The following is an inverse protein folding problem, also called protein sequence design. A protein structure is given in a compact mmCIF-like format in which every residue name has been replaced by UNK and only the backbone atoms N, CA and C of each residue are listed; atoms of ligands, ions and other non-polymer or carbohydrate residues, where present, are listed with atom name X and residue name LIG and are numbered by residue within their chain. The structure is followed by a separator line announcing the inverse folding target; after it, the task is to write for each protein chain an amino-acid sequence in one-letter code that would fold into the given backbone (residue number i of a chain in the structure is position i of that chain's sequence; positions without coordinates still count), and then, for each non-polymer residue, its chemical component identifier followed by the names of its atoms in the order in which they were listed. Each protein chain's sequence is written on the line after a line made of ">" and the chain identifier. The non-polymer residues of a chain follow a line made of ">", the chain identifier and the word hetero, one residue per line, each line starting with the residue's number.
data_IF_826827067131
#
_entry.id   IF_826827067131
#
_cell.length_a   1.000
_cell.length_b   1.000
_cell.length_c   1.000
_cell.angle_alpha   90.00
_cell.angle_beta   90.00
_cell.angle_gamma   90.00
#
_symmetry.space_group_name_H-M   'P 1'
#
loop_
_entity.id
_entity.type
_entity.pdbx_description
1 polymer ?
#
# COMPACT_ATOMS: atom_id res chain seq x y z
N UNK A 1 12.40 31.49 1.19
CA UNK A 1 12.75 30.88 -0.39
C UNK A 1 11.77 30.36 -0.89
N UNK A 2 11.17 31.04 -2.38
CA UNK A 2 10.52 30.72 -3.29
C UNK A 2 10.37 28.86 -3.38
N UNK A 3 9.40 28.41 -3.98
CA UNK A 3 9.36 27.29 -4.82
C UNK A 3 11.05 27.14 -6.06
N UNK A 4 10.56 28.21 -6.84
CA UNK A 4 11.59 28.45 -7.94
C UNK A 4 13.45 28.78 -7.11
N UNK A 5 13.16 29.34 -6.43
CA UNK A 5 14.42 29.84 -5.58
C UNK A 5 15.36 28.15 -5.03
N UNK A 6 14.42 27.63 -4.52
CA UNK A 6 14.61 26.15 -4.08
C UNK A 6 14.65 24.91 -5.02
N UNK A 7 13.70 25.28 -6.48
CA UNK A 7 14.22 24.30 -7.28
C UNK A 7 15.81 24.68 -8.16
N UNK A 8 15.96 26.03 -8.31
CA UNK A 8 17.36 26.77 -9.00
C UNK A 8 18.47 25.78 -8.20
N UNK A 9 18.56 25.91 -6.81
CA UNK A 9 19.22 25.41 -5.75
C UNK A 9 19.51 23.59 -6.38
N UNK A 10 18.75 23.00 -6.54
CA UNK A 10 18.69 21.68 -7.07
C UNK A 10 19.28 21.69 -8.29
N UNK A 11 18.96 22.02 -9.12
CA UNK A 11 19.36 22.23 -10.69
C UNK A 11 21.03 22.62 -10.48
N UNK A 12 21.11 23.62 -9.66
CA UNK A 12 23.17 23.96 -9.68
C UNK A 12 24.09 22.64 -9.07
N UNK A 13 23.33 21.51 -8.68
CA UNK A 13 24.11 20.33 -7.76
C UNK A 13 24.59 19.74 -8.51
N UNK A 14 25.58 19.08 -9.22
CA UNK A 14 25.85 17.88 -9.87
C UNK A 14 25.60 16.70 -8.93
N UNK A 15 25.71 16.58 -7.73
CA UNK A 15 24.82 15.60 -7.08
C UNK A 15 24.16 15.67 -6.02
N UNK A 16 23.18 15.87 -6.53
CA UNK A 16 21.86 15.65 -5.77
C UNK A 16 20.75 15.01 -4.71
N UNK A 17 22.13 13.70 -4.69
CA UNK A 17 21.90 12.47 -3.72
C UNK A 17 22.85 13.24 -2.31
N UNK A 18 23.51 13.99 -2.78
CA UNK A 18 24.43 14.62 -1.06
C UNK A 18 23.16 15.61 -0.02
N UNK A 19 23.78 16.57 0.57
CA UNK A 19 23.03 16.95 1.67
C UNK A 19 22.48 18.55 0.57
N UNK A 20 21.44 18.21 0.80
CA UNK A 20 20.60 19.84 0.28
C UNK A 20 20.32 20.48 0.97
N UNK A 21 20.49 22.42 0.75
CA UNK A 21 20.34 23.45 1.28
C UNK A 21 18.79 23.03 1.87
N UNK A 22 18.62 23.45 3.08
CA UNK A 22 16.95 23.87 3.40
C UNK A 22 16.33 24.34 2.59
N UNK A 23 15.23 23.51 1.66
CA UNK A 23 14.43 23.87 0.63
C UNK A 23 13.54 24.52 1.69
N UNK A 24 12.65 26.18 1.39
CA UNK A 24 11.57 26.64 2.04
C UNK A 24 10.30 25.86 0.90
N UNK A 25 9.87 24.54 1.10
CA UNK A 25 8.85 24.36 0.86
C UNK A 25 7.54 24.81 1.70
N UNK A 26 6.36 24.89 0.46
CA UNK A 26 4.94 25.33 1.57
C UNK A 26 4.73 24.45 2.64
N UNK A 27 4.51 24.11 3.54
CA UNK A 27 3.66 23.12 4.30
C UNK A 27 2.71 22.85 4.25
N UNK A 28 2.19 21.67 4.46
CA UNK A 28 0.72 21.22 4.07
C UNK A 28 0.19 21.43 5.59
N UNK A 29 -1.17 22.10 5.58
CA UNK A 29 -2.02 22.31 7.22
C UNK A 29 -2.27 21.07 7.59
N UNK A 30 -2.24 19.69 6.96
CA UNK A 30 -2.68 18.54 7.61
C UNK A 30 -1.21 17.88 7.94
N UNK A 31 0.13 18.28 7.56
CA UNK A 31 1.30 17.41 7.82
C UNK A 31 1.59 17.02 9.14
N UNK A 32 0.73 17.77 10.20
CA UNK A 32 1.17 16.93 11.58
C UNK A 32 0.44 15.68 11.64
N UNK A 33 -0.84 15.20 10.80
CA UNK A 33 -1.31 13.87 10.75
C UNK A 33 -0.30 12.45 10.24
N UNK A 34 0.94 13.38 9.41
CA UNK A 34 1.68 12.60 8.98
C UNK A 34 2.54 11.92 10.50
N UNK A 35 2.67 12.48 11.39
CA UNK A 35 3.54 12.48 12.76
C UNK A 35 3.43 11.14 13.24
N UNK A 36 4.14 9.81 13.13
CA UNK A 36 4.47 8.53 13.69
C UNK A 36 4.06 7.56 12.77
N UNK A 37 3.87 7.92 11.49
CA UNK A 37 3.12 7.29 10.71
C UNK A 37 4.57 5.98 9.74
N UNK A 38 4.91 4.86 10.04
CA UNK A 38 5.79 4.53 9.38
C UNK A 38 5.29 3.90 7.64
N UNK A 39 5.96 5.08 6.85
CA UNK A 39 5.70 4.80 5.60
C UNK A 39 7.33 4.21 5.06
N UNK A 40 7.19 3.21 4.28
CA UNK A 40 7.97 2.62 3.19
C UNK A 40 8.00 3.03 2.21
N UNK A 41 9.23 3.75 1.12
CA UNK A 41 9.05 4.20 0.02
C UNK A 41 10.06 3.41 -0.66
N UNK A 42 9.53 2.81 -1.82
CA UNK A 42 10.33 1.85 -2.84
C UNK A 42 10.85 2.75 -4.04
N UNK A 43 11.50 2.93 -3.99
CA UNK A 43 12.60 3.46 -5.50
C UNK A 43 12.33 2.16 -6.37
N UNK A 44 11.70 2.30 -7.58
CA UNK A 44 11.51 0.91 -8.44
C UNK A 44 13.01 0.64 -8.94
N UNK A 45 13.33 -0.36 -9.41
CA UNK A 45 14.15 -0.60 -10.21
C UNK A 45 15.95 -0.34 -9.71
N UNK A 46 16.93 -0.52 -10.09
CA UNK A 46 18.29 -0.34 -9.72
C UNK A 46 19.23 -0.66 -11.24
N UNK A 47 20.48 -0.13 -10.74
CA UNK A 47 21.28 -0.15 -12.16
C UNK A 47 21.01 -1.93 -12.35
N UNK A 48 21.53 -2.73 -11.27
CA UNK A 48 22.11 -3.83 -11.65
C UNK A 48 21.14 -4.57 -11.43
N UNK A 49 19.87 -4.61 -12.30
CA UNK A 49 18.63 -5.88 -12.27
C UNK A 49 19.58 -7.39 -12.17
N UNK A 50 20.60 -7.39 -12.45
CA UNK A 50 21.76 -8.52 -12.76
C UNK A 50 21.72 -9.06 -14.50
N UNK A 51 21.28 -8.20 -15.36
CA UNK A 51 21.72 -8.94 -16.79
C UNK A 51 21.29 -7.92 -17.34
N UNK A 52 20.46 -7.24 -17.47
CA UNK A 52 19.44 -6.36 -18.76
C UNK A 52 20.58 -5.38 -18.80
N UNK A 53 20.71 -4.74 -17.96
CA UNK A 53 21.64 -3.40 -18.62
C UNK A 53 22.75 -3.55 -19.56
N UNK A 54 23.49 -4.95 -19.32
CA UNK A 54 24.70 -5.07 -20.05
C UNK A 54 24.15 -5.90 -21.11
N UNK A 55 23.24 -6.52 -21.63
CA UNK A 55 22.56 -7.33 -22.72
C UNK A 55 21.97 -6.27 -23.07
N UNK A 56 21.10 -4.83 -23.35
CA UNK A 56 20.11 -3.95 -23.67
C UNK A 56 20.59 -2.36 -22.82
N UNK A 57 21.55 -1.57 -23.91
CA UNK A 57 22.11 -0.39 -23.04
C UNK A 57 20.09 0.43 -23.00
N UNK A 58 19.54 0.19 -23.35
CA UNK A 58 18.63 0.87 -23.46
C UNK A 58 17.50 0.25 -22.92
N UNK A 59 17.83 -0.85 -22.17
CA UNK A 59 17.00 -0.87 -21.10
C UNK A 59 16.78 0.25 -19.88
N UNK A 60 14.69 0.38 -19.79
CA UNK A 60 14.55 1.68 -19.11
C UNK A 60 15.25 3.12 -19.07
N UNK A 61 14.98 3.22 -20.59
CA UNK A 61 16.04 4.37 -20.50
C UNK A 61 14.99 4.92 -21.70
N UNK A 62 14.93 6.29 -21.56
CA UNK A 62 14.26 6.94 -22.25
C UNK A 62 14.87 7.16 -23.75
N UNK A 63 13.94 7.96 -25.06
CA UNK A 63 14.81 8.36 -26.07
C UNK A 63 16.46 9.34 -26.17
N UNK A 64 16.45 9.92 -24.99
CA UNK A 64 17.71 10.34 -25.20
C UNK A 64 18.52 10.15 -23.67
N UNK A 65 17.93 8.78 -23.28
CA UNK A 65 18.85 8.55 -22.15
C UNK A 65 18.61 8.45 -20.76
N UNK A 66 17.55 9.21 -20.15
CA UNK A 66 17.12 9.34 -19.00
C UNK A 66 16.53 8.05 -18.82
N UNK A 67 16.87 7.39 -17.41
CA UNK A 67 17.22 6.37 -16.64
C UNK A 67 15.78 6.10 -15.79
N UNK A 68 15.34 5.24 -15.53
CA UNK A 68 13.87 4.86 -14.78
C UNK A 68 14.28 5.06 -13.28
N UNK A 69 15.04 4.10 -13.20
CA UNK A 69 15.61 4.07 -11.83
C UNK A 69 16.15 5.38 -11.28
N UNK A 70 16.81 6.26 -11.96
CA UNK A 70 17.39 7.10 -11.41
C UNK A 70 16.15 8.56 -11.22
N UNK A 71 15.58 8.22 -11.90
CA UNK A 71 14.36 9.08 -11.41
C UNK A 71 13.42 8.70 -10.20
N UNK A 72 13.06 7.48 -10.02
CA UNK A 72 12.22 6.86 -8.81
C UNK A 72 13.16 7.04 -8.14
N UNK A 73 14.72 7.32 -7.70
CA UNK A 73 15.07 7.61 -6.91
C UNK A 73 15.21 8.61 -6.29
N UNK A 74 15.38 10.08 -7.17
CA UNK A 74 15.61 11.27 -7.19
C UNK A 74 14.18 11.62 -6.47
N UNK A 75 13.29 11.10 -6.95
CA UNK A 75 11.73 11.57 -6.71
C UNK A 75 11.29 10.95 -5.10
N UNK A 76 11.92 9.51 -4.58
CA UNK A 76 11.96 9.01 -3.40
C UNK A 76 12.70 9.58 -2.16
N UNK A 77 13.75 9.97 -2.61
CA UNK A 77 14.62 10.94 -1.76
C UNK A 77 13.95 12.03 -1.92
N UNK A 78 13.32 12.94 -2.50
CA UNK A 78 12.58 13.94 -1.93
C UNK A 78 11.32 14.11 -1.35
N UNK A 79 11.04 13.09 -1.22
CA UNK A 79 9.59 12.83 -0.75
C UNK A 79 9.91 12.59 0.61
N UNK A 80 10.75 11.50 0.56
CA UNK A 80 11.68 11.14 1.98
C UNK A 80 11.95 12.10 2.82
N UNK A 81 12.41 13.10 2.51
CA UNK A 81 12.80 14.56 3.01
C UNK A 81 11.46 15.41 3.75
N UNK A 82 10.93 15.48 2.49
CA UNK A 82 9.20 16.25 3.12
C UNK A 82 8.42 15.53 3.95
N UNK A 83 8.48 13.94 4.03
CA UNK A 83 7.66 12.88 4.94
C UNK A 83 8.72 13.20 6.21
N UNK A 84 9.69 12.87 6.59
CA UNK A 84 11.00 13.04 7.80
C UNK A 84 10.41 14.68 8.23
N UNK A 85 10.39 15.96 7.26
CA UNK A 85 10.30 17.10 8.24
C UNK A 85 8.70 17.53 8.41
N UNK A 86 7.41 16.23 8.00
CA UNK A 86 6.38 16.29 8.66
C UNK A 86 6.52 15.75 10.23
N UNK A 87 7.49 14.99 10.36
CA UNK A 87 7.64 13.81 11.35
C UNK A 87 7.34 12.58 11.27
N UNK A 88 7.12 11.79 10.05
CA UNK A 88 7.16 10.24 9.67
C UNK A 88 8.14 9.75 9.62
N UNK A 89 8.15 8.58 9.94
CA UNK A 89 9.59 7.64 10.01
C UNK A 89 8.99 7.19 8.78
N UNK A 90 10.48 7.33 8.03
CA UNK A 90 10.38 7.29 6.51
C UNK A 90 11.72 5.98 6.25
N UNK A 91 11.49 5.19 5.82
CA UNK A 91 12.30 3.70 5.30
C UNK A 91 12.57 3.72 4.03
N UNK A 92 13.39 3.96 3.19
CA UNK A 92 13.66 3.24 1.70
C UNK A 92 14.30 2.07 1.50
N UNK A 93 13.52 1.54 0.98
CA UNK A 93 13.70 -0.23 0.09
C UNK A 93 15.34 0.12 -0.05
N UNK A 94 16.16 1.50 -0.86
CA UNK A 94 17.50 1.63 -1.45
C UNK A 94 17.46 3.62 -1.25
N UNK A 95 18.75 3.66 -1.10
CA UNK A 95 19.16 4.92 -1.21
C UNK A 95 19.95 5.46 -2.33
N UNK A 96 20.88 4.41 -3.15
CA UNK A 96 21.58 4.38 -3.73
C UNK A 96 21.30 3.70 -5.47
N UNK A 97 21.76 3.98 -6.32
CA UNK A 97 21.53 2.97 -7.02
C UNK A 97 22.10 1.42 -7.14
N UNK A 98 21.18 0.86 -7.00
CA UNK A 98 21.61 -0.55 -6.48
C UNK A 98 20.42 -1.48 -7.04
N UNK A 99 20.50 -2.74 -6.97
CA UNK A 99 19.52 -3.80 -6.93
C UNK A 99 18.43 -4.41 -5.97
N UNK A 100 17.53 -4.47 -5.77
CA UNK A 100 16.72 -4.84 -4.54
C UNK A 100 15.84 -5.76 -4.95
N UNK A 101 15.88 -7.28 -4.97
CA UNK A 101 15.02 -7.73 -5.38
C UNK A 101 13.14 -7.63 -4.39
N UNK A 102 12.29 -7.99 -5.59
CA UNK A 102 10.72 -7.74 -5.07
C UNK A 102 10.72 -8.32 -3.83
N UNK A 103 10.87 -9.44 -3.54
CA UNK A 103 10.85 -10.26 -2.24
C UNK A 103 11.47 -9.44 -1.20
N UNK A 104 12.50 -8.76 -1.19
CA UNK A 104 13.26 -8.31 -0.15
C UNK A 104 12.93 -7.03 -0.15
N UNK A 105 12.21 -6.21 -0.98
CA UNK A 105 11.45 -4.99 -1.02
C UNK A 105 9.96 -5.16 0.07
N UNK A 106 8.85 -6.03 -0.24
CA UNK A 106 8.31 -6.26 0.47
C UNK A 106 8.69 -6.76 2.05
N UNK A 107 9.81 -7.30 1.86
CA UNK A 107 10.57 -7.76 3.46
C UNK A 107 10.64 -6.55 4.39
N UNK A 108 11.24 -5.92 4.06
CA UNK A 108 11.84 -4.46 4.30
C UNK A 108 10.64 -3.65 4.97
N UNK A 109 9.47 -3.69 4.02
CA UNK A 109 8.11 -3.09 4.78
C UNK A 109 7.92 -3.97 5.57
N UNK A 110 7.27 -5.23 5.45
CA UNK A 110 6.85 -6.06 6.38
C UNK A 110 7.98 -6.24 7.72
N UNK A 111 8.94 -6.19 7.63
CA UNK A 111 9.59 -6.00 9.29
C UNK A 111 10.08 -4.85 9.50
N UNK A 112 9.61 -3.82 8.97
CA UNK A 112 9.66 -2.30 9.39
C UNK A 112 9.62 -1.86 11.16
N UNK A 113 9.95 -1.38 11.54
CA UNK A 113 9.82 -0.96 12.82
C UNK A 113 9.10 0.20 12.97
N UNK A 114 7.94 0.69 13.68
CA UNK A 114 7.27 1.40 14.14
C UNK A 114 7.01 2.09 15.08
N UNK A 115 6.88 3.50 15.05
CA UNK A 115 6.63 4.38 16.28
C UNK A 115 5.85 4.07 17.56
N UNK A 116 5.00 2.86 17.54
CA UNK A 116 4.07 2.37 18.81
C UNK A 116 4.93 0.91 19.20
N UNK A 117 6.15 0.56 18.77
CA UNK A 117 6.97 -0.35 19.05
C UNK A 117 5.99 -1.83 17.84
N UNK A 118 5.51 -1.86 17.38
CA UNK A 118 4.92 -2.78 16.43
C UNK A 118 5.98 -3.19 15.13
N UNK A 119 5.56 -4.17 14.08
CA UNK A 119 6.24 -4.43 13.43
C UNK A 119 5.59 -4.50 12.05
N UNK A 120 6.45 -4.32 11.01
CA UNK A 120 5.36 -4.23 9.55
C UNK A 120 5.48 -2.61 9.60
N UNK A 121 5.67 -1.98 7.86
CA UNK A 121 5.14 -0.43 7.76
C UNK A 121 3.51 -0.52 7.97
N UNK A 122 3.10 0.95 7.82
CA UNK A 122 1.81 1.69 7.61
C UNK A 122 1.25 1.25 6.72
N UNK A 123 2.40 1.82 5.50
CA UNK A 123 2.12 1.83 4.18
C UNK A 123 3.54 1.47 3.44
N UNK A 124 3.23 1.04 2.57
CA UNK A 124 4.67 0.81 1.42
C UNK A 124 3.98 1.69 0.01
N UNK A 125 5.03 2.20 -0.63
CA UNK A 125 4.68 3.49 -1.51
C UNK A 125 5.41 2.81 -2.51
N UNK A 126 6.00 1.90 -3.90
CA UNK A 126 6.39 1.78 -4.92
C UNK A 126 6.26 2.92 -5.65
N UNK A 127 7.36 3.57 -6.62
CA UNK A 127 7.54 4.46 -7.38
C UNK A 127 8.22 4.19 -8.58
N UNK A 128 7.55 4.45 -9.66
CA UNK A 128 7.56 4.17 -10.81
C UNK A 128 7.73 4.92 -11.99
N UNK A 129 8.24 4.94 -13.16
CA UNK A 129 7.73 5.68 -14.27
C UNK A 129 7.87 5.00 -15.50
N UNK A 130 6.58 5.30 -16.04
CA UNK A 130 5.92 3.99 -17.42
C UNK A 130 6.80 4.07 -18.23
N UNK A 131 6.79 3.24 -19.51
CA UNK A 131 7.20 2.89 -20.66
C UNK A 131 6.36 2.10 -21.48
N UNK A 132 5.95 2.51 -23.02
CA UNK A 132 5.94 1.96 -23.82
C UNK A 132 5.79 2.25 -25.43
N UNK A 133 6.10 1.11 -26.17
CA UNK A 133 6.64 1.87 -27.41
C UNK A 133 5.72 2.76 -27.95
N UNK A 134 4.79 3.56 -27.67
CA UNK A 134 4.10 4.98 -28.43
C UNK A 134 4.60 5.83 -27.90
N UNK A 135 5.44 6.54 -28.45
CA UNK A 135 5.34 7.70 -27.48
C UNK A 135 4.89 8.93 -27.46
N UNK A 136 3.51 9.10 -28.02
CA UNK A 136 2.39 9.92 -27.53
C UNK A 136 1.75 9.75 -26.32
N UNK A 137 1.97 8.32 -25.66
CA UNK A 137 1.91 7.78 -24.38
C UNK A 137 2.28 8.60 -23.16
N UNK A 138 1.42 9.81 -22.18
CA UNK A 138 2.00 10.27 -21.47
C UNK A 138 0.60 10.28 -20.09
N UNK A 139 0.13 9.66 -19.37
CA UNK A 139 -0.41 9.58 -18.20
C UNK A 139 -0.23 8.88 -17.34
N UNK A 140 -0.96 9.56 -16.01
CA UNK A 140 -0.30 9.18 -14.43
C UNK A 140 -1.49 7.79 -14.42
N UNK A 141 -0.82 6.64 -13.29
CA UNK A 141 -1.70 5.47 -12.98
C UNK A 141 -1.56 5.47 -11.42
N UNK A 142 -2.06 5.09 -10.54
CA UNK A 142 -1.46 4.66 -9.43
C UNK A 142 -2.72 3.43 -8.91
N UNK A 143 -1.44 2.58 -8.62
CA UNK A 143 -2.19 0.56 -8.68
C UNK A 143 -2.39 0.19 -7.52
N UNK A 144 -3.00 -0.82 -7.14
CA UNK A 144 -3.33 -1.15 -6.20
C UNK A 144 -3.57 -2.86 -6.38
N UNK A 145 -3.51 -3.94 -5.01
CA UNK A 145 -3.25 -5.27 -6.05
C UNK A 145 -5.15 -5.36 -5.19
N UNK A 146 -5.62 -6.04 -6.09
CA UNK A 146 -6.63 -5.99 -6.83
C UNK A 146 -7.44 -7.32 -5.84
N UNK A 147 -6.70 -8.44 -5.00
CA UNK A 147 -6.63 -9.17 -4.60
C UNK A 147 -6.81 -9.77 -2.83
N UNK A 148 -5.92 -8.59 -2.67
CA UNK A 148 -5.90 -8.40 -0.82
C UNK A 148 -6.92 -7.71 -0.23
N UNK A 149 -7.02 -8.37 0.88
CA UNK A 149 -8.08 -7.72 2.04
C UNK A 149 -7.84 -6.55 2.01
N UNK A 150 -6.37 -5.89 2.17
CA UNK A 150 -6.17 -4.90 2.28
C UNK A 150 -6.62 -3.59 1.53
N UNK A 151 -7.02 -4.20 0.03
CA UNK A 151 -7.30 -3.27 -1.29
C UNK A 151 -8.06 -1.62 -1.20
N UNK A 152 -9.25 -1.92 -0.24
CA UNK A 152 -9.72 -0.87 0.48
C UNK A 152 -9.10 0.07 1.26
N UNK A 153 -8.06 0.04 2.09
CA UNK A 153 -7.30 0.77 2.79
C UNK A 153 -5.93 1.59 1.78
N UNK A 154 -5.89 0.34 0.50
CA UNK A 154 -4.77 0.85 -0.22
C UNK A 154 -5.46 1.70 -0.87
N UNK A 155 -6.67 2.01 -1.51
CA UNK A 155 -7.78 2.57 -2.41
C UNK A 155 -7.63 4.24 -1.31
N UNK A 156 -7.91 3.82 -0.20
CA UNK A 156 -7.76 5.07 0.45
C UNK A 156 -6.60 6.06 0.05
N UNK A 157 -5.49 5.57 0.55
CA UNK A 157 -4.29 6.49 -0.26
C UNK A 157 -3.94 6.52 -1.18
N UNK A 158 -4.23 5.81 -2.25
CA UNK A 158 -4.41 5.90 -3.62
C UNK A 158 -5.11 6.90 -4.36
N UNK A 159 -6.10 7.45 -4.08
CA UNK A 159 -7.19 8.30 -4.19
C UNK A 159 -6.56 9.76 -4.39
N UNK A 160 -6.52 10.40 -2.92
CA UNK A 160 -5.67 11.65 -2.90
C UNK A 160 -4.60 11.95 -3.61
N UNK A 161 -3.68 10.88 -3.85
CA UNK A 161 -2.31 10.78 -4.39
C UNK A 161 -2.33 10.86 -5.82
N UNK A 162 -3.37 10.27 -6.31
CA UNK A 162 -3.83 9.95 -7.99
C UNK A 162 -4.44 11.42 -8.40
N UNK A 163 -5.02 11.83 -7.71
CA UNK A 163 -5.86 13.34 -7.64
C UNK A 163 -4.35 14.71 -7.65
N UNK A 164 -3.85 14.64 -6.28
CA UNK A 164 -2.27 15.64 -6.07
C UNK A 164 -1.66 15.47 -7.65
N UNK A 165 -0.97 14.46 -7.55
CA UNK A 165 -0.48 13.78 -9.01
C UNK A 165 -0.64 14.42 -10.74
N UNK A 166 -1.94 14.40 -10.52
CA UNK A 166 -2.84 14.51 -11.96
C UNK A 166 -3.08 15.99 -12.08
N UNK A 167 -2.76 16.70 -11.03
CA UNK A 167 -2.82 18.18 -10.83
C UNK A 167 -1.59 18.91 -11.26
N UNK A 168 0.19 18.13 -10.25
CA UNK A 168 0.84 18.61 -10.64
C UNK A 168 1.57 17.87 -11.64
N UNK A 169 1.62 17.11 -12.51
CA UNK A 169 2.18 16.03 -13.50
C UNK A 169 1.30 16.85 -14.75
N UNK A 170 2.36 16.81 -15.83
CA UNK A 170 1.80 17.46 -17.11
C UNK A 170 1.79 16.16 -18.22
N UNK A 171 0.59 15.41 -17.47
CA UNK A 171 0.20 13.73 -18.15
C UNK A 171 -1.22 13.87 -18.53
N UNK A 172 -1.83 13.63 -19.57
CA UNK A 172 -3.04 12.75 -19.99
C UNK A 172 -3.94 12.16 -18.65
N UNK A 173 -4.30 12.76 -17.90
CA UNK A 173 -5.02 12.26 -16.56
C UNK A 173 -6.18 12.18 -16.58
N UNK A 174 -7.26 12.92 -17.38
CA UNK A 174 -8.97 13.15 -17.80
C UNK A 174 -9.33 12.58 -18.81
N UNK A 175 -8.42 11.56 -19.03
CA UNK A 175 -8.75 10.34 -20.23
C UNK A 175 -8.75 9.29 -19.55
N UNK A 176 -8.26 9.05 -18.85
CA UNK A 176 -7.78 7.51 -17.99
C UNK A 176 -7.98 7.69 -16.76
N UNK A 177 -9.01 6.37 -16.02
CA UNK A 177 -8.93 6.65 -14.64
C UNK A 177 -7.24 6.21 -14.04
N UNK A 178 -6.81 7.28 -13.09
CA UNK A 178 -5.65 7.23 -12.48
C UNK A 178 -5.16 5.88 -11.90
N UNK A 179 -6.79 5.45 -10.83
CA UNK A 179 -6.89 4.44 -10.40
C UNK A 179 -7.05 3.02 -10.86
N UNK A 180 -6.14 2.13 -10.55
CA UNK A 180 -6.24 0.90 -11.43
C UNK A 180 -5.76 -0.72 -10.67
N UNK A 181 -6.09 -1.76 -10.83
CA UNK A 181 -6.17 -3.06 -10.54
C UNK A 181 -4.55 -3.14 -10.65
N UNK A 182 -3.54 -4.03 -10.44
CA UNK A 182 -2.57 -4.50 -10.80
C UNK A 182 -2.86 -5.71 -12.00
N UNK A 183 -4.05 -6.51 -11.59
CA UNK A 183 -4.96 -7.99 -12.51
C UNK A 183 -4.66 -7.17 -13.98
N UNK A 184 -4.93 -5.84 -13.85
CA UNK A 184 -5.31 -5.55 -15.24
C UNK A 184 -4.25 -5.66 -16.30
N UNK A 185 -2.89 -5.76 -15.25
CA UNK A 185 -1.44 -5.60 -16.26
C UNK A 185 -0.82 -7.07 -15.95
N UNK A 186 -1.53 -7.77 -15.22
CA UNK A 186 -0.73 -9.29 -14.89
C UNK A 186 -1.91 -10.26 -14.03
N UNK A 187 -2.62 -11.08 -14.21
CA UNK A 187 -3.20 -12.37 -13.92
C UNK A 187 -2.97 -12.46 -12.23
N UNK A 188 -1.61 -12.15 -11.99
CA UNK A 188 -1.19 -12.63 -10.65
C UNK A 188 -0.59 -11.10 -10.02
N UNK A 189 -0.97 -10.25 -10.74
CA UNK A 189 -0.87 -8.40 -10.17
C UNK A 189 0.50 -8.22 -9.83
N UNK A 190 1.14 -7.22 -9.66
CA UNK A 190 2.41 -6.65 -8.92
C UNK A 190 2.81 -7.68 -7.99
N UNK A 191 3.77 -8.52 -8.20
CA UNK A 191 5.11 -9.13 -6.95
C UNK A 191 5.32 -8.50 -5.88
N UNK A 192 5.77 -7.06 -5.99
CA UNK A 192 6.13 -6.55 -5.06
C UNK A 192 4.45 -5.96 -3.73
N UNK A 193 3.48 -5.82 -4.57
CA UNK A 193 2.28 -5.13 -4.03
C UNK A 193 1.87 -6.60 -3.44
N UNK A 194 1.86 -7.55 -3.80
CA UNK A 194 1.57 -9.22 -3.59
C UNK A 194 2.25 -9.17 -2.46
N UNK A 195 3.14 -9.00 -2.07
CA UNK A 195 4.27 -9.88 -1.26
C UNK A 195 4.28 -8.79 0.30
N UNK A 196 3.72 -7.45 -0.26
CA UNK A 196 3.38 -6.42 1.38
C UNK A 196 2.28 -6.97 2.05
N UNK A 197 2.59 -7.15 3.07
CA UNK A 197 1.34 -7.35 4.42
C UNK A 197 0.49 -6.12 5.14
N UNK A 198 0.79 -4.97 4.27
CA UNK A 198 0.10 -3.69 4.99
C UNK A 198 -0.34 -2.87 3.42
N UNK A 199 -1.16 -1.96 3.47
CA UNK A 199 -1.45 -1.01 2.61
C UNK A 199 -0.47 -0.55 1.33
N UNK A 200 -0.43 -1.00 0.38
CA UNK A 200 0.30 -1.26 -0.72
C UNK A 200 -0.29 -0.51 -2.29
N UNK A 201 0.52 0.55 -2.46
CA UNK A 201 0.04 0.86 -3.77
C UNK A 201 1.92 0.97 -4.66
N UNK A 202 1.34 1.16 -6.24
CA UNK A 202 2.32 1.40 -6.96
C UNK A 202 1.99 2.71 -8.03
N UNK A 203 2.79 3.53 -8.24
CA UNK A 203 3.03 4.88 -8.60
C UNK A 203 3.32 4.68 -10.19
N UNK A 204 2.80 5.03 -11.30
CA UNK A 204 3.20 5.12 -12.33
C UNK A 204 3.08 6.64 -13.05
N UNK A 205 4.07 7.35 -12.78
CA UNK A 205 3.88 8.85 -12.19
C UNK A 205 3.68 9.92 -13.62
N UNK A 206 4.44 9.17 -14.99
CA UNK A 206 4.30 9.24 -16.13
C UNK A 206 5.25 8.68 -16.73
N UNK A 207 5.25 8.88 -18.11
CA UNK A 207 6.11 7.74 -19.15
C UNK A 207 7.19 8.52 -19.45
N UNK A 208 8.25 8.40 -18.98
CA UNK A 208 9.85 8.38 -19.57
C UNK A 208 10.03 7.76 -20.89
N UNK A 209 9.52 7.24 -21.78
CA UNK A 209 9.58 7.32 -23.50
C UNK A 209 8.76 8.06 -24.23
N UNK A 210 8.26 9.20 -23.47
CA UNK A 210 7.86 9.94 -24.29
C UNK A 210 8.71 11.24 -24.40
N UNK A 211 9.12 11.78 -25.45
CA UNK A 211 10.38 12.56 -25.43
C UNK A 211 10.01 14.11 -24.91
N UNK A 212 8.87 14.70 -24.57
CA UNK A 212 8.72 15.97 -23.97
C UNK A 212 8.69 15.15 -22.25
N UNK A 213 8.53 14.42 -21.85
CA UNK A 213 8.17 14.26 -20.49
C UNK A 213 9.89 13.61 -20.22
N UNK A 214 10.06 13.20 -20.99
CA UNK A 214 11.85 12.70 -20.74
C UNK A 214 12.41 14.06 -20.47
N UNK A 215 12.17 15.19 -21.13
CA UNK A 215 13.06 16.14 -20.87
C UNK A 215 12.23 17.01 -20.03
N UNK A 216 11.33 16.83 -19.41
CA UNK A 216 10.60 17.51 -17.64
C UNK A 216 11.62 16.55 -16.70
N UNK A 217 11.60 15.15 -16.99
CA UNK A 217 11.64 14.66 -16.00
C UNK A 217 13.41 14.37 -15.43
N UNK A 218 14.22 14.95 -16.71
CA UNK A 218 15.17 15.13 -15.88
C UNK A 218 15.51 16.58 -15.19
N UNK A 219 15.01 17.23 -15.02
CA UNK A 219 14.91 18.82 -14.61
C UNK A 219 14.35 18.47 -13.00
N UNK A 220 15.38 18.54 -12.07
CA UNK A 220 15.27 17.79 -10.31
C UNK A 220 13.88 19.16 -9.49
N UNK A 221 13.58 19.60 -10.27
CA UNK A 221 12.45 20.77 -9.85
C UNK A 221 11.20 20.31 -10.25
N UNK A 222 11.40 19.56 -11.41
CA UNK A 222 9.79 18.55 -11.90
C UNK A 222 9.83 17.57 -11.10
N UNK A 223 10.76 16.73 -10.56
CA UNK A 223 10.71 15.57 -9.98
C UNK A 223 10.41 16.09 -8.42
N UNK A 224 10.97 17.34 -7.98
CA UNK A 224 10.39 18.30 -6.92
C UNK A 224 8.62 18.36 -6.57
N UNK A 225 8.46 18.94 -7.37
CA UNK A 225 6.64 19.00 -8.05
C UNK A 225 5.92 17.82 -7.73
N UNK A 226 6.19 16.34 -8.45
CA UNK A 226 6.09 15.14 -8.37
C UNK A 226 6.25 14.76 -7.02
N UNK A 227 7.29 14.86 -6.10
CA UNK A 227 7.62 14.42 -4.70
C UNK A 227 6.60 14.92 -3.93
N UNK A 228 6.18 16.46 -4.02
CA UNK A 228 5.20 17.46 -3.31
C UNK A 228 3.52 17.07 -3.90
N UNK A 229 3.59 16.88 -4.63
CA UNK A 229 2.10 16.32 -5.30
C UNK A 229 1.62 14.99 -3.96
N UNK A 230 2.96 14.16 -4.41
CA UNK A 230 2.76 12.67 -3.39
C UNK A 230 2.52 12.79 -2.03
N UNK A 231 2.76 13.99 -1.53
CA UNK A 231 2.93 14.48 -0.03
C UNK A 231 2.05 14.80 0.36
N UNK A 232 1.50 15.81 -0.29
CA UNK A 232 0.17 16.48 -0.54
C UNK A 232 -1.09 15.62 -0.21
N UNK A 233 -0.84 14.55 -1.05
CA UNK A 233 -2.01 13.36 -1.27
C UNK A 233 -1.84 12.59 0.29
N UNK A 234 -0.60 12.43 0.81
CA UNK A 234 -0.54 12.03 1.52
C UNK A 234 -0.58 12.51 2.91
N UNK A 235 -0.61 14.09 3.06
CA UNK A 235 -1.34 14.63 3.80
C UNK A 235 -2.95 15.01 4.08
N UNK A 236 -3.43 14.46 2.76
CA UNK A 236 -5.11 14.84 3.02
C UNK A 236 -5.15 13.53 3.51
N UNK A 237 -4.96 12.12 2.79
CA UNK A 237 -5.21 10.65 3.54
C UNK A 237 -4.86 10.37 4.99
N UNK A 238 -3.94 11.09 5.71
CA UNK A 238 -3.96 10.91 7.24
C UNK A 238 -4.59 11.75 7.79
N UNK A 239 -4.71 12.79 6.94
CA UNK A 239 -6.05 13.73 8.07
C UNK A 239 -7.19 13.25 7.79
N UNK A 240 -7.20 12.18 6.83
CA UNK A 240 -9.08 11.64 6.88
C UNK A 240 -8.99 10.31 7.67
N UNK A 241 -7.85 10.13 8.26
CA UNK A 241 -7.70 8.76 9.32
C UNK A 241 -7.37 8.02 9.09
N UNK A 242 -6.61 6.58 9.60
CA UNK A 242 -6.54 5.20 9.26
C UNK A 242 -7.29 4.35 10.39
N UNK A 243 -8.25 4.04 9.75
CA UNK A 243 -9.13 3.19 10.75
C UNK A 243 -8.67 2.03 11.45
N UNK A 244 -8.49 1.55 12.43
CA UNK A 244 -7.86 0.44 12.90
C UNK A 244 -9.02 -0.16 13.89
N UNK A 245 -8.58 -1.32 14.76
CA UNK A 245 -8.76 -2.34 15.87
C UNK A 245 -8.04 -2.71 16.73
N UNK A 246 -8.63 -2.65 18.38
CA UNK A 246 -7.55 -3.84 18.67
C UNK A 246 -7.62 -4.85 18.37
N UNK A 247 -6.68 -5.56 18.91
CA UNK A 247 -6.72 -7.20 17.97
C UNK A 247 -7.61 -7.67 19.14
N UNK A 248 -8.69 -8.43 18.19
CA UNK A 248 -9.98 -9.09 19.07
C UNK A 248 -9.32 -10.18 20.09
N UNK A 249 -10.17 -9.58 20.91
CA UNK A 249 -10.11 -11.11 22.45
C UNK A 249 -11.40 -11.89 21.80
N UNK A 250 -11.04 -13.57 21.74
CA UNK A 250 -12.21 -14.51 21.54
C UNK A 250 -12.23 -15.05 22.99
N UNK A 251 -13.30 -15.22 23.54
CA UNK A 251 -13.52 -16.34 24.61
C UNK A 251 -14.76 -17.17 24.24
N UNK A 252 -14.52 -18.72 25.68
CA UNK A 252 -16.27 -19.24 25.38
C UNK A 252 -16.51 -18.49 26.02
N UNK A 253 -18.19 -18.68 25.65
CA UNK A 253 -19.16 -17.46 25.70
C UNK A 253 -19.53 -18.39 27.86
N UNK A 254 -19.52 -17.72 29.12
CA UNK A 254 -19.82 -18.47 29.86
C UNK A 254 -21.79 -19.09 29.79
N UNK A 255 -22.69 -19.12 29.05
CA UNK A 255 -23.38 -19.55 28.90
C UNK A 255 -23.59 -21.03 28.50
N UNK A 256 -21.89 -21.96 27.79
CA UNK A 256 -21.96 -23.06 27.93
C UNK A 256 -21.83 -23.51 26.68
N UNK A 257 -21.69 -24.59 25.78
CA UNK A 257 -21.78 -25.17 24.54
C UNK A 257 -20.46 -24.73 23.80
N UNK A 258 -20.28 -24.88 22.78
CA UNK A 258 -19.46 -24.67 21.47
C UNK A 258 -19.24 -22.81 20.81
N UNK A 259 -19.99 -22.26 21.63
CA UNK A 259 -19.71 -20.93 21.30
C UNK A 259 -19.19 -19.67 21.71
N UNK A 260 -18.29 -18.91 20.82
CA UNK A 260 -17.41 -18.03 21.11
C UNK A 260 -17.78 -16.60 20.94
N UNK A 261 -17.25 -16.00 22.02
CA UNK A 261 -17.81 -14.39 21.99
C UNK A 261 -16.04 -13.75 21.54
N UNK A 262 -16.70 -13.33 20.81
CA UNK A 262 -15.43 -11.82 20.03
C UNK A 262 -15.55 -10.84 20.66
N UNK A 263 -14.77 -9.50 21.26
CA UNK A 263 -14.76 -8.49 20.86
C UNK A 263 -13.46 -7.86 20.96
N UNK A 264 -13.71 -6.66 20.65
CA UNK A 264 -12.81 -5.38 20.11
C UNK A 264 -13.33 -3.96 19.94
N UNK A 265 -12.16 -2.83 20.15
CA UNK A 265 -12.31 -1.53 19.97
C UNK A 265 -12.16 -1.50 18.71
N UNK A 266 -12.80 -0.32 18.61
CA UNK A 266 -12.88 0.21 16.59
C UNK A 266 -11.94 1.86 17.14
N UNK A 267 -11.34 2.06 16.23
CA UNK A 267 -10.77 3.00 15.93
C UNK A 267 -10.65 3.82 14.87
N UNK A 268 -11.41 4.97 14.65
CA UNK A 268 -11.75 5.54 13.58
C UNK A 268 -10.50 6.22 13.38
N UNK A 269 -9.45 6.92 13.82
CA UNK A 269 -8.20 7.58 13.82
C UNK A 269 -8.44 9.24 13.56
N UNK A 270 -9.45 9.66 13.98
CA UNK A 270 -9.98 11.11 13.42
C UNK A 270 -9.66 11.89 14.79
N UNK A 271 -9.06 13.23 14.84
CA UNK A 271 -9.02 13.71 15.72
C UNK A 271 -9.82 14.41 16.67
N UNK A 272 -10.08 14.26 18.02
CA UNK A 272 -10.71 14.94 19.01
C UNK A 272 -11.41 15.62 18.88
N UNK A 273 -10.89 16.86 18.47
CA UNK A 273 -11.66 17.97 17.95
C UNK A 273 -12.87 17.71 16.96
N UNK A 274 -12.75 16.72 16.26
CA UNK A 274 -14.54 16.53 15.17
C UNK A 274 -15.33 15.69 15.91
N UNK A 275 -15.77 16.52 16.73
CA UNK A 275 -17.09 15.95 17.36
C UNK A 275 -16.89 14.66 17.95
N UNK A 276 -16.06 14.64 18.59
CA UNK A 276 -15.71 13.42 19.65
C UNK A 276 -16.68 12.76 20.41
N UNK A 277 -17.69 13.13 20.49
CA UNK A 277 -18.80 12.98 21.05
C UNK A 277 -20.16 12.65 20.23
N UNK A 278 -19.78 12.42 19.09
CA UNK A 278 -20.35 12.15 17.80
C UNK A 278 -19.93 10.67 17.58
N UNK A 279 -21.03 9.19 17.12
CA UNK A 279 -20.42 8.66 15.91
C UNK A 279 -19.80 8.85 14.71
N UNK A 280 -18.58 8.59 14.92
CA UNK A 280 -17.37 8.93 13.67
C UNK A 280 -17.30 7.57 12.90
N UNK A 281 -17.67 6.66 13.35
CA UNK A 281 -17.84 5.01 12.35
C UNK A 281 -18.62 4.82 11.55
N UNK A 282 -18.93 5.17 10.12
CA UNK A 282 -19.99 4.42 9.48
C UNK A 282 -20.73 3.24 10.11
N UNK A 283 -21.90 3.15 10.74
CA UNK A 283 -22.30 1.77 12.05
C UNK A 283 -22.88 1.08 10.70
N UNK A 284 -23.10 1.33 9.34
CA UNK A 284 -23.77 0.60 8.31
C UNK A 284 -22.45 0.06 7.49
N UNK A 285 -21.16 0.11 7.88
CA UNK A 285 -19.82 -0.43 6.96
C UNK A 285 -19.76 -1.85 7.66
N UNK A 286 -20.32 -1.51 9.08
CA UNK A 286 -19.45 -2.68 10.25
C UNK A 286 -20.23 -4.23 9.71
N UNK A 287 -18.90 -5.34 9.16
CA UNK A 287 -19.31 -6.61 8.72
C UNK A 287 -18.35 -7.10 10.04
N UNK A 288 -19.09 -8.49 10.57
CA UNK A 288 -18.03 -9.36 10.84
C UNK A 288 -18.13 -10.49 10.32
N UNK A 289 -17.81 -11.23 9.31
CA UNK A 289 -17.49 -12.43 8.60
C UNK A 289 -16.48 -13.64 9.62
N UNK A 290 -17.24 -15.01 9.61
CA UNK A 290 -16.63 -16.11 10.24
C UNK A 290 -16.62 -17.06 9.25
N UNK A 291 -15.42 -17.78 8.99
CA UNK A 291 -15.85 -18.64 7.76
C UNK A 291 -16.23 -18.25 6.59
N UNK A 292 -15.85 -17.01 6.18
CA UNK A 292 -17.06 -16.47 4.69
C UNK A 292 -18.75 -16.14 5.21
N UNK A 293 -18.85 -16.30 6.65
CA UNK A 293 -20.61 -16.21 6.88
C UNK A 293 -20.73 -14.67 7.84
N UNK A 294 -21.41 -13.73 7.38
CA UNK A 294 -21.83 -12.41 8.23
C UNK A 294 -22.10 -13.40 9.52
N UNK A 295 -21.67 -12.43 10.69
CA UNK A 295 -22.50 -12.78 11.66
C UNK A 295 -22.72 -11.72 12.51
N UNK A 296 -24.30 -11.96 13.53
CA UNK A 296 -24.59 -11.16 13.88
C UNK A 296 -23.92 -10.32 14.85
N UNK A 297 -23.84 -8.95 14.91
CA UNK A 297 -22.97 -7.87 16.49
C UNK A 297 -23.58 -7.05 16.68
N UNK A 298 -23.10 -6.83 17.68
CA UNK A 298 -23.38 -5.27 18.56
C UNK A 298 -22.09 -4.56 18.31
N UNK A 299 -22.53 -2.78 18.13
CA UNK A 299 -21.44 -2.05 18.27
C UNK A 299 -22.25 -0.92 19.16
N UNK A 300 -21.44 -0.79 20.55
CA UNK A 300 -21.61 0.55 21.03
C UNK A 300 -21.09 1.72 20.78
N UNK A 301 -21.06 2.49 20.38
CA UNK A 301 -20.46 3.70 19.82
C UNK A 301 -20.22 4.56 20.91
N UNK A 302 -20.39 4.74 21.98
CA UNK A 302 -19.88 5.34 23.09
C UNK A 302 -18.49 5.24 23.82
N UNK A 303 -18.48 3.61 23.46
CA UNK A 303 -17.43 2.74 23.75
C UNK A 303 -16.62 2.66 23.09
N UNK A 304 -17.24 2.25 21.55
CA UNK A 304 -16.39 1.76 20.44
C UNK A 304 -16.42 0.72 20.44
N UNK A 305 -17.16 -0.11 21.30
CA UNK A 305 -16.91 -1.50 21.52
C UNK A 305 -18.16 -2.28 20.29
N UNK A 306 -17.29 -3.27 19.78
CA UNK A 306 -17.40 -4.30 18.67
C UNK A 306 -17.64 -6.01 19.10
N UNK A 307 -18.79 -6.32 19.63
CA UNK A 307 -19.00 -7.53 19.92
C UNK A 307 -19.76 -8.31 18.72
N UNK A 308 -19.35 -10.11 18.85
CA UNK A 308 -20.23 -10.82 18.02
C UNK A 308 -20.15 -11.99 18.74
N UNK A 309 -20.84 -12.82 17.90
CA UNK A 309 -20.68 -14.46 18.88
C UNK A 309 -21.25 -15.61 17.86
N UNK A 310 -20.68 -16.68 17.59
CA UNK A 310 -20.54 -17.35 16.73
C UNK A 310 -20.48 -19.02 17.53
N UNK A 311 -20.41 -19.62 16.55
CA UNK A 311 -20.36 -21.57 17.01
C UNK A 311 -19.27 -21.89 16.09
N UNK A 312 -18.48 -22.68 17.28
CA UNK A 312 -17.02 -23.21 16.93
C UNK A 312 -17.63 -24.84 16.10
N UNK A 313 -17.13 -25.40 15.11
CA UNK A 313 -17.69 -26.34 14.24
C UNK A 313 -17.31 -27.48 15.33
N UNK A 314 -17.79 -28.79 15.30
CA UNK A 314 -17.81 -30.15 15.39
C UNK A 314 -16.14 -30.11 15.44
N UNK A 315 -15.57 -30.92 16.06
CA UNK A 315 -13.91 -31.17 15.63
C UNK A 315 -14.03 -32.74 14.67
N UNK A 316 -13.57 -33.11 13.72
CA UNK A 316 -12.99 -34.27 13.16
C UNK A 316 -12.24 -35.19 14.04
N UNK A 317 -11.10 -35.07 14.49
CA UNK A 317 -10.16 -35.67 15.45
C UNK A 317 -9.74 -35.21 17.02
N UNK A 318 -9.75 -35.81 17.64
CA UNK A 318 -9.37 -35.22 19.00
C UNK A 318 -8.09 -34.74 19.28
N UNK A 319 -8.02 -33.67 19.22
CA UNK A 319 -6.55 -32.49 19.66
C UNK A 319 -6.36 -31.73 18.17
N UNK A 320 -7.21 -31.84 17.22
CA UNK A 320 -6.87 -30.71 15.96
C UNK A 320 -7.16 -29.72 16.47
N UNK A 321 -6.48 -28.34 15.87
CA UNK A 321 -7.07 -27.24 16.04
C UNK A 321 -8.05 -26.74 15.11
N UNK A 322 -8.56 -25.88 15.02
CA UNK A 322 -9.58 -25.45 14.16
C UNK A 322 -9.15 -24.61 13.96
N UNK A 323 -9.06 -23.98 13.07
CA UNK A 323 -8.25 -22.44 12.31
C UNK A 323 -10.25 -22.10 12.16
N UNK A 324 -9.82 -20.88 12.58
CA UNK A 324 -11.17 -20.31 12.42
C UNK A 324 -11.39 -18.80 11.34
N UNK A 325 -11.47 -18.43 10.29
CA UNK A 325 -11.09 -17.30 9.68
C UNK A 325 -12.08 -16.36 10.24
N UNK A 326 -11.60 -14.96 10.50
CA UNK A 326 -12.32 -14.12 11.10
C UNK A 326 -11.77 -13.18 10.14
N UNK A 327 -13.01 -11.88 9.86
CA UNK A 327 -12.88 -10.96 9.23
C UNK A 327 -13.81 -9.70 9.67
N UNK A 328 -13.06 -8.23 10.35
CA UNK A 328 -14.18 -7.43 10.50
C UNK A 328 -13.73 -6.34 9.59
N UNK A 329 -14.46 -5.79 9.00
CA UNK A 329 -14.45 -4.63 8.36
C UNK A 329 -15.36 -3.34 8.93
N UNK A 330 -14.75 -2.39 8.78
CA UNK A 330 -15.73 -1.00 8.90
C UNK A 330 -14.95 -0.14 8.10
N UNK A 331 -15.50 1.14 8.17
CA UNK A 331 -14.78 2.54 7.57
C UNK A 331 -15.61 3.83 8.54
N UNK A 332 -14.40 4.82 8.70
CA UNK A 332 -14.88 6.31 9.16
C UNK A 332 -16.05 7.29 8.28
N UNK A 333 -15.51 8.02 9.00
CA UNK A 333 -17.06 9.08 8.12
C UNK A 333 -16.38 9.53 7.04
N UNK A 334 -15.24 9.34 6.86
CA UNK A 334 -14.30 9.58 5.24
C UNK A 334 -14.42 8.64 4.19
N UNK A 335 -15.15 7.38 4.92
CA UNK A 335 -15.32 5.83 4.09
C UNK A 335 -13.76 5.60 4.28
N UNK A 336 -12.60 5.77 4.64
CA UNK A 336 -11.94 5.16 4.80
C UNK A 336 -11.75 3.81 5.89
N UNK A 337 -11.25 3.11 4.80
CA UNK A 337 -11.45 1.23 5.58
C UNK A 337 -10.39 0.73 6.67
N UNK A 338 -10.46 0.64 7.67
CA UNK A 338 -9.74 -0.46 8.46
C UNK A 338 -8.82 -1.73 7.75
N UNK A 339 -7.26 -1.46 8.93
CA UNK A 339 -6.29 -2.30 8.52
C UNK A 339 -6.45 -3.21 9.92
N UNK A 340 -5.41 -3.85 9.94
CA UNK A 340 -5.85 -5.25 9.29
C UNK A 340 -7.34 -5.49 9.20
N UNK A 341 -8.23 -6.05 8.18
CA UNK A 341 -9.30 -6.62 8.57
C UNK A 341 -9.57 -8.32 8.57
N UNK A 342 -8.85 -8.98 8.19
CA UNK A 342 -8.32 -10.35 8.62
C UNK A 342 -7.56 -10.59 9.76
N UNK A 343 -8.49 -12.37 10.69
CA UNK A 343 -7.62 -12.58 11.41
C UNK A 343 -7.69 -14.12 11.61
N UNK A 344 -6.93 -14.96 11.85
CA UNK A 344 -6.68 -16.15 12.00
C UNK A 344 -6.96 -16.46 13.77
N UNK A 345 -8.27 -17.35 14.76
CA UNK A 345 -8.47 -17.71 15.19
C UNK A 345 -8.20 -19.06 15.47
N UNK A 346 -7.15 -19.71 15.95
CA UNK A 346 -6.57 -20.74 16.13
C UNK A 346 -7.29 -21.18 17.55
N UNK A 347 -8.38 -22.02 17.78
CA UNK A 347 -8.77 -22.78 19.17
C UNK A 347 -8.36 -24.46 19.36
N UNK A 348 -7.73 -24.30 20.53
CA UNK A 348 -6.99 -24.96 20.96
C UNK A 348 -8.50 -25.91 22.42
N UNK A 349 -8.55 -27.11 21.79
CA UNK A 349 -9.82 -27.63 22.39
C UNK A 349 -9.72 -28.55 23.43
N UNK A 350 -8.08 -29.03 23.82
CA UNK A 350 -7.76 -29.43 25.42
C UNK A 350 -8.35 -28.36 26.50
N UNK A 351 -7.55 -26.69 26.01
CA UNK A 351 -7.43 -26.10 27.36
C UNK A 351 -8.08 -24.81 27.08
N UNK A 352 -9.14 -25.13 26.32
CA UNK A 352 -9.87 -23.93 25.73
C UNK A 352 -9.33 -22.86 25.31
N UNK A 353 -7.76 -22.64 24.95
CA UNK A 353 -6.95 -21.55 24.35
C UNK A 353 -7.15 -21.08 23.36
N UNK A 354 -7.36 -20.21 22.89
CA UNK A 354 -7.44 -19.14 21.70
C UNK A 354 -6.27 -18.31 21.33
N UNK A 355 -5.50 -18.79 20.81
CA UNK A 355 -4.89 -17.83 19.59
C UNK A 355 -5.49 -17.38 18.65
N UNK A 356 -4.77 -16.01 18.25
CA UNK A 356 -5.25 -14.61 17.40
C UNK A 356 -4.28 -14.10 16.86
N UNK A 357 -4.45 -14.38 15.24
CA UNK A 357 -3.30 -13.31 14.57
C UNK A 357 -3.68 -12.75 13.67
N UNK A 358 -3.44 -11.52 13.00
CA UNK A 358 -3.53 -10.83 11.72
C UNK A 358 -3.36 -12.24 10.49
N UNK A 359 -3.93 -11.71 9.78
CA UNK A 359 -3.78 -12.78 8.75
C UNK A 359 -3.84 -11.83 7.45
N UNK A 360 -2.98 -11.94 6.13
CA UNK A 360 -2.86 -11.92 5.59
C UNK A 360 -3.00 -12.98 4.07
N UNK A 361 -4.42 -12.87 3.73
CA UNK A 361 -4.99 -14.22 2.78
C UNK A 361 -3.86 -14.54 1.67
N UNK A 362 -2.78 -15.64 1.68
CA UNK A 362 -1.86 -15.91 0.65
C UNK A 362 -2.99 -16.72 -0.30
N UNK A 363 -2.89 -16.19 -1.40
CA UNK A 363 -3.49 -16.55 -2.48
C UNK A 363 -3.71 -18.09 -2.61
N UNK A 364 -4.03 -19.04 -2.28
CA UNK A 364 -4.39 -20.49 -2.60
C UNK A 364 -3.97 -20.35 -3.72
N UNK A 365 -2.54 -21.23 -4.16
CA UNK A 365 -1.71 -21.42 -5.34
C UNK A 365 -3.28 -22.23 -6.41
N UNK A 366 -3.74 -21.43 -7.88
CA UNK A 366 -4.72 -22.30 -8.62
C UNK A 366 -4.39 -23.62 -8.62
N UNK A 367 -5.35 -24.48 -8.33
CA UNK A 367 -4.92 -25.95 -8.14
C UNK A 367 -4.32 -26.45 -9.85
N UNK A 368 -3.30 -26.67 -9.89
CA UNK A 368 -2.28 -27.42 -11.03
C UNK A 368 -3.51 -28.15 -12.23
N UNK A 369 -4.25 -27.45 -13.24
CA UNK A 369 -5.06 -27.82 -13.82
C UNK A 369 -4.33 -28.86 -14.09
N UNK A 370 -4.68 -30.38 -13.84
CA UNK A 370 -3.97 -31.53 -14.69
C UNK A 370 -4.30 -31.25 -15.94
N UNK A 371 -3.32 -31.54 -16.56
CA UNK A 371 -3.41 -32.16 -17.95
C UNK A 371 -4.44 -31.88 -18.89
N UNK A 372 -4.00 -30.47 -19.78
CA UNK A 372 -4.38 -30.77 -21.09
C UNK A 372 -3.17 -31.38 -21.96
N UNK A 373 -3.67 -32.62 -21.81
CA UNK A 373 -3.11 -33.39 -23.20
C UNK A 373 -3.03 -32.68 -24.32
N UNK A 374 -1.47 -32.59 -25.18
CA UNK A 374 -1.01 -31.22 -26.03
C UNK A 374 -1.80 -32.86 -26.98
N UNK A 375 -2.53 -32.80 -27.87
CA UNK A 375 -2.74 -33.28 -29.14
C UNK A 375 -1.41 -33.28 -29.68
N UNK A 376 -1.13 -34.81 -30.02
CA UNK A 376 0.02 -35.01 -31.32
C UNK A 376 0.15 -34.26 -32.42
N UNK A 377 0.55 -33.93 -32.77
CA UNK A 377 1.32 -33.17 -34.38
C UNK A 377 1.52 -34.16 -34.86
N UNK A 378 0.62 -34.45 -35.83
CA UNK A 378 1.15 -35.52 -37.14
C UNK A 378 1.89 -34.53 -38.00
N UNK A 379 3.29 -35.09 -37.91
CA UNK A 379 4.13 -34.95 -39.31
C UNK A 379 3.75 -35.52 -40.02
N UNK A 380 3.16 -34.14 -41.38
CA UNK A 380 3.06 -34.59 -42.63
C UNK A 380 4.37 -34.02 -43.52
N UNK A 381 4.64 -35.28 -44.31
CA UNK A 381 6.08 -35.72 -44.72
C UNK A 381 5.32 -35.12 -46.44
N UNK A 382 5.49 -33.93 -46.79
CA UNK A 382 5.83 -33.86 -48.20
C UNK A 382 6.52 -32.26 -48.28
#
# INVERSE_FOLDING_TARGET
>A
MSLEGAMALIDSRPDWRGEYPPIAIPRHPAEKHLKDITIVLDPGHGMSDGNSVEKDPTYKRGPTGVREDDINLRVSLLLARLLKDAGANVILTREQDIYIGLKERAEIANTAPRADGGVGADLFISIHHNAVNNPVANYTSVWYHGQVDDAEAALDVARPIAHRLGEAMHTDVAKTSPLMSDQLMYAGGFGVLRACEMPAILLECSFYTNPDEEQRLRDAGYNLREAYAIYEGLCEWAYEGRPTQTLPTVEFSPVGGNTLRLATTLNESLPDWWGKDRNRILQSSIRVTIDGKTAPHEFDWASKRLTASFTVPPRREPGELIPIELEIHFANMFKHANHPQRYLVEVQPKDWLVAIKPQRVKQARPAATQGATRPATTRSTR
#
